data_IF_484083553636
#
_entry.id   IF_484083553636
#
_cell.length_a   1.000
_cell.length_b   1.000
_cell.length_c   1.000
_cell.angle_alpha   90.00
_cell.angle_beta   90.00
_cell.angle_gamma   90.00
#
_symmetry.space_group_name_H-M   'P 1'
#
loop_
_entity.id
_entity.type
_entity.pdbx_description
1 polymer ?
#
# COMPACT_ATOMS: atom_id res chain seq x y z
N UNK A 1 33.80 -83.97 19.51
CA UNK A 1 34.66 -83.58 18.08
C UNK A 1 34.18 -82.81 17.02
N UNK A 2 34.37 -81.88 16.79
CA UNK A 2 33.81 -80.69 16.03
C UNK A 2 34.04 -80.73 14.89
N UNK A 3 33.44 -81.22 13.39
CA UNK A 3 34.49 -81.21 12.43
C UNK A 3 34.37 -79.83 11.69
N UNK A 4 35.28 -79.24 11.83
CA UNK A 4 35.21 -77.61 10.88
C UNK A 4 35.14 -77.96 9.31
N UNK A 5 33.98 -76.63 9.14
CA UNK A 5 34.02 -77.10 7.22
C UNK A 5 34.78 -75.90 6.91
N UNK A 6 36.08 -75.81 6.34
CA UNK A 6 37.01 -75.15 5.51
C UNK A 6 35.86 -74.65 4.18
N UNK A 7 35.59 -72.79 4.20
CA UNK A 7 35.46 -72.32 3.01
C UNK A 7 36.74 -72.32 2.05
N UNK A 8 36.70 -72.41 1.15
CA UNK A 8 37.48 -72.36 0.09
C UNK A 8 37.99 -70.82 0.15
N UNK A 9 39.23 -70.52 -0.38
CA UNK A 9 39.92 -69.04 -0.36
C UNK A 9 39.27 -68.44 -1.50
N UNK A 10 38.55 -66.92 -1.33
CA UNK A 10 38.01 -66.12 -2.35
C UNK A 10 39.52 -65.78 -2.77
N UNK A 11 40.17 -66.41 -4.19
CA UNK A 11 40.85 -65.86 -5.01
C UNK A 11 41.08 -64.21 -5.16
N UNK A 12 41.58 -63.45 -3.79
CA UNK A 12 41.61 -61.98 -4.35
C UNK A 12 42.17 -62.16 -5.50
N UNK A 13 41.42 -61.93 -6.50
CA UNK A 13 42.26 -61.19 -8.27
C UNK A 13 42.30 -59.95 -7.50
N UNK A 14 44.30 -59.47 -7.12
CA UNK A 14 43.95 -57.96 -7.11
C UNK A 14 43.53 -57.14 -8.28
N UNK A 15 42.85 -56.28 -8.47
CA UNK A 15 42.01 -55.30 -9.48
C UNK A 15 43.30 -54.42 -9.91
N UNK A 16 43.72 -54.65 -11.06
CA UNK A 16 45.00 -53.69 -11.41
C UNK A 16 44.20 -52.50 -11.58
N UNK A 17 44.67 -51.12 -10.75
CA UNK A 17 43.99 -50.12 -11.20
C UNK A 17 44.57 -49.50 -12.50
N UNK A 18 43.94 -48.37 -13.33
CA UNK A 18 44.35 -48.05 -14.38
C UNK A 18 45.62 -46.86 -13.84
N UNK A 19 46.23 -46.42 -12.84
CA UNK A 19 46.87 -45.92 -12.21
C UNK A 19 48.40 -46.76 -12.14
N UNK A 20 48.10 -48.08 -12.12
CA UNK A 20 49.13 -49.05 -11.90
C UNK A 20 49.63 -49.13 -13.23
N UNK A 21 48.52 -49.51 -14.02
CA UNK A 21 48.66 -49.94 -15.71
C UNK A 21 49.39 -48.94 -16.05
N UNK A 22 48.79 -47.65 -15.73
CA UNK A 22 50.11 -46.71 -16.32
C UNK A 22 51.67 -46.29 -16.01
N UNK A 23 51.98 -47.05 -15.33
CA UNK A 23 53.27 -47.23 -14.77
C UNK A 23 53.73 -48.12 -15.22
N UNK A 24 53.46 -49.03 -16.24
CA UNK A 24 54.12 -49.99 -17.04
C UNK A 24 54.94 -49.17 -17.91
N UNK A 25 55.83 -50.59 -18.77
CA UNK A 25 56.29 -50.30 -20.21
C UNK A 25 55.82 -50.85 -21.18
N UNK A 26 55.71 -49.87 -21.99
CA UNK A 26 54.93 -50.85 -23.11
C UNK A 26 55.06 -52.06 -23.46
N UNK A 27 56.58 -52.50 -23.60
CA UNK A 27 56.97 -53.96 -24.84
C UNK A 27 56.30 -54.67 -23.15
N UNK A 28 55.88 -54.27 -22.07
CA UNK A 28 56.00 -55.33 -20.70
C UNK A 28 54.41 -55.78 -20.34
N UNK A 29 53.23 -55.12 -21.62
CA UNK A 29 52.32 -54.98 -21.28
C UNK A 29 51.70 -56.56 -21.57
N UNK A 30 50.75 -57.31 -20.56
CA UNK A 30 50.49 -58.53 -21.12
C UNK A 30 48.69 -58.37 -21.39
N UNK A 31 48.50 -59.74 -22.27
CA UNK A 31 47.08 -59.96 -22.88
C UNK A 31 45.85 -59.12 -21.75
N UNK A 32 46.56 -59.90 -20.37
CA UNK A 32 45.25 -59.39 -19.22
C UNK A 32 45.36 -58.16 -19.03
N UNK A 33 46.24 -57.26 -19.26
CA UNK A 33 46.54 -55.67 -19.28
C UNK A 33 45.87 -55.22 -20.03
N UNK A 34 45.83 -55.45 -21.40
CA UNK A 34 44.64 -54.84 -22.38
C UNK A 34 43.19 -55.02 -22.65
N UNK A 35 42.90 -56.42 -22.06
CA UNK A 35 41.63 -56.93 -21.52
C UNK A 35 41.13 -55.60 -20.64
N UNK A 36 41.92 -55.60 -19.39
CA UNK A 36 41.32 -54.19 -18.87
C UNK A 36 41.45 -53.01 -19.13
N UNK A 37 41.85 -52.70 -19.93
CA UNK A 37 42.34 -51.38 -20.76
C UNK A 37 41.24 -51.15 -21.78
N UNK A 38 40.89 -52.69 -22.56
CA UNK A 38 40.08 -52.20 -23.29
C UNK A 38 37.46 -51.61 -22.35
N UNK A 39 38.20 -52.77 -21.17
CA UNK A 39 37.03 -52.68 -20.06
C UNK A 39 36.84 -50.91 -19.51
N UNK A 40 37.81 -50.65 -19.26
CA UNK A 40 38.08 -49.24 -18.81
C UNK A 40 37.53 -48.23 -19.93
N UNK A 41 38.12 -48.42 -20.88
CA UNK A 41 37.77 -47.53 -22.08
C UNK A 41 35.84 -47.55 -22.44
N UNK A 42 35.68 -48.86 -22.52
CA UNK A 42 34.21 -48.77 -22.60
C UNK A 42 33.51 -47.92 -21.22
N UNK A 43 34.03 -48.42 -20.59
CA UNK A 43 33.18 -47.47 -18.98
C UNK A 43 33.46 -46.39 -19.41
N UNK A 44 34.47 -46.01 -19.61
CA UNK A 44 34.60 -44.32 -19.99
C UNK A 44 33.37 -43.81 -20.95
N UNK A 45 33.48 -44.55 -22.14
CA UNK A 45 32.86 -44.03 -23.07
C UNK A 45 30.98 -43.96 -22.72
N UNK A 46 30.86 -44.77 -22.06
CA UNK A 46 28.99 -45.07 -21.53
C UNK A 46 28.78 -43.65 -20.53
N UNK A 47 30.57 -43.53 -19.90
CA UNK A 47 30.33 -42.64 -18.17
C UNK A 47 30.00 -41.51 -19.43
N UNK A 48 30.72 -40.53 -20.75
CA UNK A 48 30.92 -39.83 -21.21
C UNK A 48 29.65 -39.53 -22.39
N UNK A 49 28.96 -40.65 -22.60
CA UNK A 49 27.70 -40.96 -23.12
C UNK A 49 26.72 -39.98 -22.38
N UNK A 50 26.51 -40.93 -21.41
CA UNK A 50 25.45 -40.24 -19.65
C UNK A 50 25.36 -39.25 -19.63
N UNK A 51 26.73 -38.26 -19.24
CA UNK A 51 26.72 -37.08 -18.94
C UNK A 51 26.82 -36.23 -19.80
N UNK A 52 26.82 -36.51 -21.87
CA UNK A 52 26.44 -35.29 -22.60
C UNK A 52 24.65 -35.73 -22.38
N UNK A 53 24.28 -36.31 -22.48
CA UNK A 53 22.49 -36.80 -22.45
C UNK A 53 22.08 -35.73 -20.87
N UNK A 54 22.92 -36.18 -20.15
CA UNK A 54 22.47 -34.86 -18.61
C UNK A 54 22.57 -33.61 -19.17
N UNK A 55 23.67 -33.40 -19.58
CA UNK A 55 24.02 -32.11 -20.09
C UNK A 55 23.28 -31.49 -21.27
N UNK A 56 22.75 -32.28 -21.93
CA UNK A 56 21.63 -31.53 -22.61
C UNK A 56 20.10 -31.67 -22.10
N UNK A 57 19.73 -31.87 -21.82
CA UNK A 57 18.63 -31.98 -20.44
C UNK A 57 18.84 -30.68 -19.88
N UNK A 58 19.65 -30.83 -18.73
CA UNK A 58 20.17 -29.59 -17.90
C UNK A 58 20.22 -27.94 -18.86
N UNK A 59 20.83 -28.07 -19.87
CA UNK A 59 20.63 -26.62 -20.60
C UNK A 59 19.48 -26.62 -21.43
N UNK A 60 18.30 -27.79 -21.70
CA UNK A 60 16.84 -27.17 -22.37
C UNK A 60 16.83 -26.83 -21.22
N UNK A 61 16.51 -27.37 -19.67
CA UNK A 61 15.78 -26.86 -18.98
C UNK A 61 16.02 -25.80 -18.37
N UNK A 62 17.07 -24.94 -18.20
CA UNK A 62 17.84 -23.85 -17.79
C UNK A 62 17.35 -23.12 -19.03
N UNK A 63 17.12 -23.10 -20.32
CA UNK A 63 16.95 -22.20 -21.28
C UNK A 63 15.21 -21.94 -21.31
N UNK A 64 14.63 -22.94 -20.88
CA UNK A 64 13.10 -22.50 -20.72
C UNK A 64 12.72 -22.20 -19.09
N UNK A 65 13.58 -22.15 -17.87
CA UNK A 65 14.05 -21.20 -17.04
C UNK A 65 13.74 -19.99 -17.13
N UNK A 66 15.18 -19.63 -17.87
CA UNK A 66 15.33 -18.56 -18.21
C UNK A 66 14.42 -17.68 -19.46
N UNK A 67 13.83 -18.48 -19.87
CA UNK A 67 13.14 -17.49 -20.89
C UNK A 67 11.26 -17.42 -20.17
N UNK A 68 10.95 -17.85 -18.78
CA UNK A 68 9.98 -17.73 -18.15
C UNK A 68 10.46 -17.01 -17.06
N UNK A 69 11.86 -16.75 -16.66
CA UNK A 69 11.98 -15.45 -15.92
C UNK A 69 12.46 -14.25 -16.83
N UNK A 70 12.83 -14.11 -17.64
CA UNK A 70 12.68 -13.01 -18.80
C UNK A 70 11.22 -12.39 -18.87
N UNK A 71 10.39 -13.43 -18.93
CA UNK A 71 9.00 -13.16 -19.65
C UNK A 71 7.96 -12.48 -18.34
N UNK A 72 8.39 -12.67 -16.99
CA UNK A 72 8.24 -12.35 -15.75
C UNK A 72 8.53 -10.81 -15.40
N UNK A 73 10.11 -10.80 -15.95
CA UNK A 73 10.54 -9.14 -15.70
C UNK A 73 9.76 -8.98 -16.31
N UNK A 74 9.77 -9.13 -17.98
CA UNK A 74 9.16 -7.61 -18.76
C UNK A 74 7.48 -7.80 -18.39
N UNK A 75 6.97 -8.50 -17.88
CA UNK A 75 5.25 -8.25 -16.93
C UNK A 75 5.84 -7.20 -15.80
N UNK A 76 6.39 -7.45 -15.10
CA UNK A 76 6.45 -6.37 -13.93
C UNK A 76 7.28 -5.42 -14.52
N UNK A 77 7.72 -5.40 -15.26
CA UNK A 77 8.19 -3.79 -16.14
C UNK A 77 7.04 -3.25 -16.32
N UNK A 78 6.20 -3.55 -16.96
CA UNK A 78 4.70 -3.40 -17.92
C UNK A 78 4.32 -2.85 -16.83
N UNK A 79 4.06 -3.32 -15.70
CA UNK A 79 2.48 -3.07 -13.99
C UNK A 79 3.42 -2.18 -13.60
N UNK A 80 4.71 -1.95 -13.85
CA UNK A 80 6.02 -0.77 -13.09
C UNK A 80 4.89 -0.04 -13.61
N UNK A 81 5.50 0.69 -15.20
CA UNK A 81 5.23 1.60 -16.01
C UNK A 81 3.66 2.36 -16.12
N UNK A 82 2.78 1.03 -15.91
CA UNK A 82 1.64 1.43 -15.69
C UNK A 82 0.86 1.86 -13.90
N UNK A 83 1.93 1.88 -13.29
CA UNK A 83 1.40 1.94 -11.60
C UNK A 83 2.03 3.94 -11.83
N UNK A 84 3.29 3.82 -12.43
CA UNK A 84 3.84 5.36 -12.57
C UNK A 84 3.12 6.47 -13.14
N UNK A 85 2.80 6.40 -14.34
CA UNK A 85 1.98 7.11 -15.29
C UNK A 85 0.77 7.39 -14.42
N UNK A 86 0.11 6.29 -13.31
CA UNK A 86 -1.27 6.31 -12.50
C UNK A 86 -0.71 7.31 -11.20
N UNK A 87 0.68 7.09 -10.82
CA UNK A 87 1.05 8.34 -9.92
C UNK A 87 1.09 9.41 -10.39
N UNK A 88 1.58 9.67 -11.73
CA UNK A 88 1.71 10.99 -11.91
C UNK A 88 0.34 11.75 -12.08
N UNK A 89 -0.61 11.21 -12.31
CA UNK A 89 -1.81 11.60 -12.91
C UNK A 89 -2.01 11.68 -11.37
N UNK A 90 -2.07 10.84 -10.79
CA UNK A 90 -2.37 11.31 -9.03
C UNK A 90 -2.01 12.83 -8.88
N UNK A 91 -0.44 13.00 -8.12
CA UNK A 91 0.28 13.75 -8.32
C UNK A 91 -0.41 15.05 -9.06
N UNK A 92 -0.83 15.44 -10.20
CA UNK A 92 -1.47 16.47 -10.89
C UNK A 92 -2.45 16.88 -10.49
N UNK A 93 -3.07 15.39 -10.37
CA UNK A 93 -5.21 15.84 -9.57
C UNK A 93 -4.59 16.53 -8.12
N UNK A 94 -3.85 15.81 -7.04
CA UNK A 94 -3.34 16.50 -5.88
C UNK A 94 -3.34 17.72 -5.83
N UNK A 95 -1.87 18.21 -6.80
CA UNK A 95 -1.75 20.01 -7.31
C UNK A 95 -2.98 20.47 -7.32
N UNK A 96 -3.79 20.35 -8.32
CA UNK A 96 -4.84 21.09 -8.96
C UNK A 96 -6.05 21.12 -7.93
N UNK A 97 -6.11 20.18 -6.92
CA UNK A 97 -6.89 19.97 -5.68
C UNK A 97 -6.38 21.12 -4.47
N UNK A 98 -5.31 21.09 -4.39
CA UNK A 98 -4.42 22.31 -3.21
C UNK A 98 -4.75 23.74 -3.72
N UNK A 99 -4.27 23.97 -5.10
CA UNK A 99 -5.04 25.49 -5.23
C UNK A 99 -6.13 25.53 -5.17
N UNK A 100 -7.37 24.32 -5.72
CA UNK A 100 -8.85 24.81 -5.78
C UNK A 100 -8.65 24.90 -4.25
N UNK A 101 -8.43 24.18 -2.78
CA UNK A 101 -8.40 24.64 -1.63
C UNK A 101 -8.04 25.92 -1.17
N UNK A 102 -6.57 26.65 -1.55
CA UNK A 102 -6.54 27.85 -1.47
C UNK A 102 -7.41 28.72 -1.30
N UNK A 103 -7.59 28.53 -3.08
CA UNK A 103 -9.03 29.61 -3.56
C UNK A 103 -10.47 29.52 -2.73
N UNK A 104 -10.60 28.66 -2.55
CA UNK A 104 -11.90 28.62 -1.76
C UNK A 104 -11.63 28.70 0.00
N UNK A 105 -10.59 28.34 0.50
CA UNK A 105 -10.49 28.94 1.67
C UNK A 105 -10.21 30.49 1.83
N UNK A 106 -9.57 30.91 0.81
CA UNK A 106 -9.78 32.79 0.57
C UNK A 106 -11.08 33.16 0.47
N UNK A 107 -12.38 32.79 -0.38
CA UNK A 107 -13.46 32.94 -0.73
C UNK A 107 -14.02 32.97 0.72
N UNK A 108 -14.23 31.94 1.35
CA UNK A 108 -14.96 31.81 2.70
C UNK A 108 -14.14 32.95 3.54
N UNK A 109 -12.89 32.82 3.82
CA UNK A 109 -12.81 34.33 5.07
C UNK A 109 -13.45 35.32 4.16
N UNK A 110 -13.39 35.66 3.09
CA UNK A 110 -14.47 37.34 2.50
C UNK A 110 -15.74 37.14 2.97
N UNK A 111 -16.27 35.47 2.66
CA UNK A 111 -17.76 35.80 2.87
C UNK A 111 -17.70 35.75 5.29
N UNK A 112 -16.69 34.95 5.34
CA UNK A 112 -16.69 34.98 7.31
C UNK A 112 -17.00 36.45 7.17
N UNK A 113 -16.31 37.40 6.64
CA UNK A 113 -16.57 39.35 7.21
C UNK A 113 -17.35 39.44 6.49
N UNK A 114 -18.15 39.41 5.58
CA UNK A 114 -19.27 39.89 5.33
C UNK A 114 -20.34 39.96 6.36
N UNK A 115 -20.71 38.26 6.24
CA UNK A 115 -21.41 37.66 7.51
C UNK A 115 -21.89 38.76 8.73
N UNK A 116 -19.69 38.43 9.27
CA UNK A 116 -20.26 39.31 10.45
C UNK A 116 -20.59 40.85 10.73
N UNK A 117 -20.22 41.63 9.33
CA UNK A 117 -20.52 42.74 8.98
C UNK A 117 -22.32 43.09 8.92
N UNK A 118 -23.32 42.03 8.35
CA UNK A 118 -24.18 42.01 8.19
C UNK A 118 -25.07 41.42 9.75
N UNK A 119 -24.24 40.69 10.50
CA UNK A 119 -25.17 40.65 11.30
C UNK A 119 -24.76 42.07 12.42
N UNK A 120 -23.43 42.62 12.52
CA UNK A 120 -23.30 43.96 13.05
C UNK A 120 -24.58 44.95 12.58
N UNK A 121 -24.70 44.92 11.38
CA UNK A 121 -25.70 45.86 10.98
C UNK A 121 -27.29 46.07 11.39
N UNK A 122 -27.64 44.25 11.34
CA UNK A 122 -28.68 43.87 11.71
C UNK A 122 -29.19 44.22 13.21
N UNK A 123 -27.92 43.82 14.25
CA UNK A 123 -27.78 44.68 15.46
C UNK A 123 -28.48 46.32 15.75
N UNK A 124 -27.06 46.72 14.69
CA UNK A 124 -27.55 48.51 14.97
C UNK A 124 -29.27 48.56 14.40
N UNK A 125 -29.50 48.25 13.21
CA UNK A 125 -31.05 48.07 12.61
C UNK A 125 -32.05 47.81 14.15
N UNK A 126 -31.62 47.00 14.91
CA UNK A 126 -32.92 46.26 15.42
C UNK A 126 -32.55 47.07 16.86
N UNK A 127 -31.59 47.54 17.41
CA UNK A 127 -31.43 48.47 18.43
C UNK A 127 -31.73 50.18 17.74
N UNK A 128 -32.15 50.18 16.70
CA UNK A 128 -32.63 51.55 16.04
C UNK A 128 -34.46 51.94 15.98
N UNK A 129 -34.78 50.69 15.63
CA UNK A 129 -35.98 49.86 15.41
C UNK A 129 -36.64 50.04 16.89
N UNK A 130 -36.15 49.78 18.11
CA UNK A 130 -36.25 49.32 19.65
C UNK A 130 -36.18 50.97 19.96
N UNK A 131 -35.35 51.88 19.77
CA UNK A 131 -34.87 52.98 20.49
C UNK A 131 -35.98 53.86 21.06
N UNK A 132 -37.50 53.85 20.34
CA UNK A 132 -38.34 54.40 21.28
C UNK A 132 -39.49 53.55 22.02
N UNK A 133 -39.13 52.17 21.89
CA UNK A 133 -40.09 51.34 22.47
C UNK A 133 -39.91 51.21 24.07
N UNK A 134 -40.83 51.33 24.95
CA UNK A 134 -40.69 50.92 26.31
C UNK A 134 -41.46 49.54 26.44
N UNK A 135 -41.10 49.25 27.17
CA UNK A 135 -41.47 47.18 27.66
C UNK A 135 -41.75 47.53 28.78
N UNK A 136 -43.00 47.36 29.45
CA UNK A 136 -44.03 47.62 30.36
C UNK A 136 -43.80 45.84 31.00
N UNK A 137 -43.88 45.87 32.39
CA UNK A 137 -43.88 44.11 32.74
C UNK A 137 -44.58 44.38 34.49
N UNK A 138 -45.21 43.62 34.17
CA UNK A 138 -46.05 43.40 35.79
C UNK A 138 -47.81 43.38 35.35
N UNK A 139 -47.76 44.06 34.44
CA UNK A 139 -49.41 44.33 34.17
C UNK A 139 -50.26 42.83 34.39
N UNK A 140 -50.97 42.84 35.63
CA UNK A 140 -52.29 41.86 35.58
C UNK A 140 -53.00 41.48 34.19
N UNK A 141 -53.10 40.42 33.89
CA UNK A 141 -54.00 39.64 33.35
C UNK A 141 -55.12 39.73 32.99
N UNK A 142 -55.86 40.88 31.62
CA UNK A 142 -57.09 41.45 31.01
C UNK A 142 -57.14 42.99 32.36
N UNK A 143 -56.10 43.27 32.69
CA UNK A 143 -56.28 44.59 32.89
C UNK A 143 -56.62 45.65 31.56
N UNK A 144 -56.17 45.45 30.56
CA UNK A 144 -56.56 46.07 29.22
C UNK A 144 -57.93 46.21 29.10
N UNK A 145 -58.73 44.99 29.38
CA UNK A 145 -59.95 45.01 29.00
C UNK A 145 -61.08 45.84 29.47
N UNK A 146 -61.88 46.28 28.59
CA UNK A 146 -62.29 47.49 28.05
C UNK A 146 -61.85 48.93 27.86
N UNK A 147 -60.57 49.23 28.54
CA UNK A 147 -59.42 50.59 28.80
C UNK A 147 -58.22 50.54 27.28
N UNK A 148 -58.26 49.25 26.26
CA UNK A 148 -57.08 49.16 26.17
C UNK A 148 -55.67 49.07 26.61
N UNK A 149 -54.58 49.47 25.97
CA UNK A 149 -52.97 49.40 26.29
C UNK A 149 -53.28 50.84 26.45
N UNK A 150 -53.20 51.47 25.85
CA UNK A 150 -53.20 53.07 25.92
C UNK A 150 -53.97 53.30 27.07
N UNK A 151 -55.36 52.80 27.46
CA UNK A 151 -55.95 53.43 28.59
C UNK A 151 -54.81 53.03 30.04
N UNK A 152 -54.74 51.71 29.75
CA UNK A 152 -53.53 51.33 30.79
C UNK A 152 -52.36 52.03 31.00
N UNK A 153 -51.76 52.54 30.11
CA UNK A 153 -50.75 53.27 29.84
C UNK A 153 -50.91 54.63 30.47
N UNK A 154 -51.73 55.66 30.25
CA UNK A 154 -52.42 56.48 31.18
C UNK A 154 -52.59 56.55 32.14
N UNK A 155 -53.27 55.55 32.79
CA UNK A 155 -53.69 55.51 34.49
C UNK A 155 -51.84 55.12 34.92
N UNK A 156 -50.90 54.78 34.35
CA UNK A 156 -49.54 54.41 34.95
C UNK A 156 -49.03 56.01 35.16
N UNK A 157 -48.73 56.43 33.93
CA UNK A 157 -48.45 57.39 33.78
C UNK A 157 -48.91 59.00 35.09
N UNK A 158 -50.26 59.12 34.90
CA UNK A 158 -51.00 59.46 36.16
C UNK A 158 -50.76 59.24 37.94
N UNK A 159 -50.67 57.76 37.60
CA UNK A 159 -50.47 57.30 38.97
C UNK A 159 -49.11 57.91 39.64
N UNK A 160 -47.74 57.55 38.71
CA UNK A 160 -46.48 57.57 39.01
C UNK A 160 -45.55 58.58 38.43
N UNK A 161 -46.02 59.63 37.54
CA UNK A 161 -45.58 60.51 36.96
C UNK A 161 -46.45 61.97 36.82
N UNK A 162 -47.47 62.25 37.47
CA UNK A 162 -48.49 63.11 37.22
C UNK A 162 -48.04 64.63 36.76
N UNK A 163 -46.60 64.55 36.87
CA UNK A 163 -45.89 65.88 36.19
C UNK A 163 -45.49 65.66 34.48
N UNK A 164 -46.48 64.70 34.22
CA UNK A 164 -46.09 64.19 32.82
C UNK A 164 -46.76 64.35 31.62
N UNK A 165 -48.32 64.05 32.57
CA UNK A 165 -49.66 64.02 32.16
C UNK A 165 -50.11 65.21 32.42
N UNK A 166 -49.80 66.43 32.39
CA UNK A 166 -50.00 68.46 32.37
C UNK A 166 -49.35 68.42 30.65
N UNK A 167 -50.43 68.31 30.34
CA UNK A 167 -50.18 69.11 28.77
C UNK A 167 -51.48 70.28 28.92
#
# INVERSE_FOLDING_TARGET
MMKGKSSPPKKFQQELTANELLKRDISSVTERDFRIIIKLIAGLEKSVGDIKETMATDKMENRNRHDEVKNAISEIHNKLEASNARIEEAKRRISDLEDTIIEKKETEKKRHKMIQDHERRVRELSDTLKRSNIRIIGIPEEEERGKGAEGVLEQIIAENFPDLGKE
#
